data_IF_422261289785
#
_entry.id   IF_422261289785
#
_cell.length_a   1.000
_cell.length_b   1.000
_cell.length_c   1.000
_cell.angle_alpha   90.00
_cell.angle_beta   90.00
_cell.angle_gamma   90.00
#
_symmetry.space_group_name_H-M   'P 1'
#
loop_
_entity.id
_entity.type
_entity.pdbx_description
1 polymer ?
#
# COMPACT_ATOMS: atom_id res chain seq x y z
N UNK A 1 -12.81 -10.66 29.42
CA UNK A 1 -11.58 -10.40 29.42
C UNK A 1 -10.91 -10.73 27.64
N UNK A 2 -12.35 -11.66 27.64
CA UNK A 2 -12.05 -12.67 25.84
C UNK A 2 -11.57 -12.02 24.61
N UNK A 3 -12.68 -10.78 24.62
CA UNK A 3 -11.99 -9.69 23.68
C UNK A 3 -11.00 -9.42 22.92
N UNK A 4 -10.20 -8.46 23.79
CA UNK A 4 -8.55 -8.38 24.10
C UNK A 4 -7.83 -9.24 23.52
N UNK A 5 -7.50 -10.48 23.86
CA UNK A 5 -6.97 -11.58 23.27
C UNK A 5 -7.34 -12.04 21.73
N UNK A 6 -8.63 -12.14 21.00
CA UNK A 6 -9.17 -12.29 20.07
C UNK A 6 -9.19 -11.09 18.66
N UNK A 7 -9.11 -9.95 19.44
CA UNK A 7 -9.11 -9.11 18.42
C UNK A 7 -7.70 -8.83 17.83
N UNK A 8 -7.58 -8.83 16.23
CA UNK A 8 -6.29 -8.61 15.47
C UNK A 8 -5.37 -9.71 15.74
N UNK A 9 -6.04 -10.49 16.79
CA UNK A 9 -4.97 -11.75 17.11
C UNK A 9 -4.19 -12.51 15.59
N UNK A 10 -4.13 -12.41 14.44
CA UNK A 10 -3.18 -13.44 13.57
C UNK A 10 -2.65 -12.21 13.34
N UNK A 11 -1.08 -12.50 13.24
CA UNK A 11 0.23 -11.83 12.69
C UNK A 11 -0.13 -11.33 11.04
N UNK A 12 -0.36 -10.18 10.71
CA UNK A 12 -0.19 -9.41 9.55
C UNK A 12 1.61 -8.62 9.07
N UNK A 13 2.31 -9.34 9.47
CA UNK A 13 3.60 -8.95 9.40
C UNK A 13 4.10 -9.28 7.68
N UNK A 14 3.71 -10.13 6.83
CA UNK A 14 3.89 -10.27 5.47
C UNK A 14 2.22 -10.70 4.63
N UNK A 15 2.66 -11.16 3.33
CA UNK A 15 1.50 -10.49 2.58
C UNK A 15 0.74 -9.60 1.98
N UNK A 16 -0.47 -9.65 1.60
CA UNK A 16 -1.07 -8.40 0.95
C UNK A 16 -1.77 -7.90 1.90
N UNK A 17 -2.32 -8.64 2.96
CA UNK A 17 -2.97 -8.06 4.23
C UNK A 17 -2.44 -7.17 5.16
N UNK A 18 -0.56 -7.40 4.89
CA UNK A 18 0.00 -6.45 6.09
C UNK A 18 0.10 -5.38 4.89
N UNK A 19 0.49 -5.26 4.35
CA UNK A 19 0.78 -3.66 3.07
C UNK A 19 -0.82 -3.03 2.91
N UNK A 20 -0.59 -1.87 2.60
CA UNK A 20 -1.64 -0.61 2.37
C UNK A 20 -0.91 0.41 1.73
N UNK A 21 -1.42 0.97 0.20
CA UNK A 21 -1.36 2.05 0.21
C UNK A 21 -1.65 3.37 1.24
N UNK A 22 -0.19 3.94 0.87
CA UNK A 22 -0.23 5.39 1.26
C UNK A 22 -1.27 5.98 1.82
N UNK A 23 -1.53 6.56 0.44
CA UNK A 23 -2.59 7.66 -0.22
C UNK A 23 -4.23 7.00 -0.02
N UNK A 24 -4.56 5.84 -0.38
CA UNK A 24 -5.97 5.37 -0.25
C UNK A 24 -6.27 4.18 0.26
N UNK A 25 -5.27 3.77 0.95
CA UNK A 25 -5.36 2.46 2.11
C UNK A 25 -5.67 0.92 1.53
N UNK A 26 -6.04 1.26 0.29
CA UNK A 26 -6.09 -0.12 -0.88
C UNK A 26 -5.08 -1.01 -0.53
N UNK A 27 -5.24 -2.55 -0.57
CA UNK A 27 -4.08 -3.17 -0.56
C UNK A 27 -3.74 -3.79 -2.01
N UNK A 28 -4.59 -3.59 -2.70
CA UNK A 28 -4.44 -3.99 -4.27
C UNK A 28 -3.54 -3.52 -4.93
N UNK A 29 -2.88 -4.27 -5.89
CA UNK A 29 -1.96 -3.10 -6.92
C UNK A 29 -1.06 -2.50 -6.39
N UNK A 30 -1.00 -2.61 -5.47
CA UNK A 30 0.16 -1.88 -4.76
C UNK A 30 1.87 -2.30 -5.27
N UNK A 31 2.25 -0.85 -6.07
CA UNK A 31 3.40 -0.28 -6.53
C UNK A 31 4.59 -0.60 -5.35
N UNK A 32 5.72 -1.07 -5.51
CA UNK A 32 6.31 -0.94 -4.06
C UNK A 32 7.94 -1.30 -4.29
N UNK A 33 8.03 -0.79 -5.47
CA UNK A 33 9.50 -0.31 -6.01
C UNK A 33 9.53 0.86 -5.60
N UNK A 34 11.19 0.99 -5.40
CA UNK A 34 11.90 2.00 -4.66
C UNK A 34 11.41 2.88 -3.21
N UNK A 35 10.62 1.97 -3.01
CA UNK A 35 9.55 2.17 -1.70
C UNK A 35 8.67 3.08 -1.83
N UNK A 36 8.05 2.74 -2.64
CA UNK A 36 6.94 4.44 -3.08
C UNK A 36 5.29 3.92 -2.40
N UNK A 37 5.38 2.18 -2.07
CA UNK A 37 4.05 1.62 -1.21
C UNK A 37 2.58 2.23 -1.67
N UNK A 38 2.66 2.91 -3.01
CA UNK A 38 1.33 3.71 -3.69
C UNK A 38 0.52 2.41 -4.95
N UNK A 39 -0.49 2.92 -4.70
CA UNK A 39 -1.78 1.74 -5.71
C UNK A 39 -1.20 1.70 -6.61
N UNK A 40 -1.48 1.42 -7.71
CA UNK A 40 -1.62 1.78 -9.59
C UNK A 40 -2.06 3.17 -9.89
N UNK A 41 -3.16 3.31 -9.14
CA UNK A 41 -4.21 4.84 -9.63
C UNK A 41 -3.47 5.64 -9.04
N UNK A 42 -3.41 5.46 -8.06
CA UNK A 42 -2.41 6.89 -6.89
C UNK A 42 -1.27 7.02 -7.85
N UNK A 43 -0.83 6.00 -8.02
CA UNK A 43 0.46 6.20 -8.64
C UNK A 43 0.63 7.35 -10.55
N UNK A 44 -0.58 7.17 -11.04
CA UNK A 44 -0.76 7.15 -12.20
C UNK A 44 -1.15 9.05 -12.00
N UNK A 45 -2.04 9.06 -10.40
CA UNK A 45 -1.93 10.41 -10.02
C UNK A 45 -0.93 11.54 -10.21
N UNK A 46 -0.04 10.56 -8.85
CA UNK A 46 0.93 11.50 -8.25
C UNK A 46 2.14 11.01 -9.36
N UNK A 47 2.51 10.33 -10.11
CA UNK A 47 3.86 10.05 -10.99
C UNK A 47 4.46 11.52 -11.49
N UNK A 48 3.52 12.88 -11.61
CA UNK A 48 4.32 13.61 -12.33
C UNK A 48 4.80 14.67 -11.40
N UNK A 49 3.96 14.59 -10.16
CA UNK A 49 4.54 14.97 -8.81
C UNK A 49 5.71 14.63 -8.29
N UNK A 50 5.95 13.26 -8.26
CA UNK A 50 7.16 12.71 -7.79
C UNK A 50 8.46 12.83 -8.91
N UNK A 51 7.91 13.20 -9.84
CA UNK A 51 9.02 13.51 -10.96
C UNK A 51 9.05 12.97 -12.31
N UNK A 52 8.44 11.31 -12.22
CA UNK A 52 7.88 10.31 -13.38
C UNK A 52 7.32 11.62 -14.66
N UNK A 53 8.13 11.19 -15.47
CA UNK A 53 7.73 11.59 -16.53
C UNK A 53 7.78 10.41 -17.94
N UNK A 54 6.94 10.64 -18.72
CA UNK A 54 6.65 9.60 -19.49
C UNK A 54 7.63 10.09 -20.80
N UNK A 55 8.53 9.38 -21.14
CA UNK A 55 9.54 9.25 -22.26
C UNK A 55 8.92 8.28 -23.27
N UNK A 56 8.94 8.51 -24.44
CA UNK A 56 8.48 7.98 -25.49
C UNK A 56 9.20 6.69 -25.88
#
# INVERSE_FOLDING_TARGET
MGFQNIWYSHPRKYGQGSRSCRACANKHGLIRKYGLNICRQCFREYAADIGFKKLD
#
